data_IF_290443849907
#
_entry.id   IF_290443849907
#
_cell.length_a   1.000
_cell.length_b   1.000
_cell.length_c   1.000
_cell.angle_alpha   90.00
_cell.angle_beta   90.00
_cell.angle_gamma   90.00
#
_symmetry.space_group_name_H-M   'P 1'
#
loop_
_entity.id
_entity.type
_entity.pdbx_description
1 polymer ?
#
# COMPACT_ATOMS: atom_id res chain seq x y z
N UNK A 1 -17.67 12.68 24.36
CA UNK A 1 -18.60 11.52 24.22
C UNK A 1 -16.70 10.44 23.55
N UNK A 2 -16.40 9.95 24.30
CA UNK A 2 -15.02 9.29 24.37
C UNK A 2 -15.40 7.53 23.54
N UNK A 3 -15.02 7.52 22.68
CA UNK A 3 -14.99 6.35 22.17
C UNK A 3 -13.78 5.61 21.76
N UNK A 4 -13.05 5.09 22.62
CA UNK A 4 -12.11 4.48 22.73
C UNK A 4 -12.47 3.16 21.63
N UNK A 5 -11.68 3.19 20.57
CA UNK A 5 -11.28 2.40 19.40
C UNK A 5 -10.88 1.54 19.69
N UNK A 6 -11.16 0.41 19.90
CA UNK A 6 -10.52 -0.93 19.56
C UNK A 6 -9.59 -0.98 18.32
N UNK A 7 -8.04 -1.42 18.67
CA UNK A 7 -6.90 -1.32 17.82
C UNK A 7 -7.50 -2.57 16.97
N UNK A 8 -8.28 -3.35 17.28
CA UNK A 8 -8.66 -4.20 15.86
C UNK A 8 -9.64 -3.58 14.89
N UNK A 9 -10.22 -2.67 14.59
CA UNK A 9 -11.14 -1.67 13.94
C UNK A 9 -10.35 -0.75 13.03
N UNK A 10 -9.15 -0.63 13.48
CA UNK A 10 -8.02 0.67 13.05
C UNK A 10 -7.08 -0.56 12.49
N UNK A 11 -7.06 -1.60 12.74
CA UNK A 11 -6.15 -2.79 11.80
C UNK A 11 -7.18 -2.73 11.01
N UNK A 12 -8.79 -3.50 11.17
CA UNK A 12 -9.28 -3.76 9.92
C UNK A 12 -9.44 -2.30 8.91
N UNK A 13 -9.32 -1.19 8.98
CA UNK A 13 -9.26 0.00 8.31
C UNK A 13 -7.81 -0.29 7.43
N UNK A 14 -7.20 -0.27 7.94
CA UNK A 14 -5.69 -0.42 7.18
C UNK A 14 -5.41 -1.29 6.56
N UNK A 15 -6.16 -2.85 6.70
CA UNK A 15 -6.44 -3.87 6.35
C UNK A 15 -7.27 -3.71 5.02
N UNK A 16 -8.40 -2.95 5.19
CA UNK A 16 -9.28 -2.92 3.74
C UNK A 16 -8.74 -1.85 2.86
N UNK A 17 -8.26 -0.62 3.18
CA UNK A 17 -7.67 0.93 2.75
C UNK A 17 -6.70 0.15 1.74
N UNK A 18 -5.31 -1.02 2.20
CA UNK A 18 -4.36 -1.42 1.66
C UNK A 18 -5.24 -2.81 0.64
N UNK A 19 -6.01 -3.47 0.68
CA UNK A 19 -7.43 -4.22 0.28
C UNK A 19 -7.36 -3.06 -1.45
N UNK A 20 -7.77 -2.15 -1.08
CA UNK A 20 -8.32 -1.02 -2.25
C UNK A 20 -6.71 -0.36 -3.01
N UNK A 21 -6.05 -0.45 -2.78
CA UNK A 21 -4.94 0.33 -3.16
C UNK A 21 -4.39 -0.77 -4.07
N UNK A 22 -4.96 -1.65 -4.64
CA UNK A 22 -5.24 -2.64 -5.45
C UNK A 22 -5.60 -2.14 -6.45
N UNK A 23 -7.14 -1.87 -6.53
CA UNK A 23 -7.78 -1.66 -7.43
C UNK A 23 -8.10 -0.28 -7.87
N UNK A 24 -7.90 0.61 -7.51
CA UNK A 24 -7.32 2.63 -8.04
C UNK A 24 -6.35 2.76 -8.15
N UNK A 25 -6.52 3.59 -9.89
CA UNK A 25 -5.52 3.95 -10.46
C UNK A 25 -4.55 4.66 -9.45
N UNK A 26 -2.76 4.50 -9.58
CA UNK A 26 -1.94 5.30 -9.15
C UNK A 26 -2.21 6.62 -9.61
N UNK A 27 -2.75 7.42 -9.01
CA UNK A 27 -2.60 8.64 -10.09
C UNK A 27 -0.70 8.91 -10.00
N UNK A 28 -0.28 8.61 -11.10
CA UNK A 28 1.00 9.64 -11.26
C UNK A 28 1.48 10.60 -10.51
N UNK A 29 2.99 9.89 -10.05
CA UNK A 29 3.62 11.86 -9.47
C UNK A 29 3.87 12.88 -10.52
N UNK A 30 3.26 12.61 -11.82
CA UNK A 30 3.46 14.03 -12.60
C UNK A 30 2.68 14.99 -12.37
N UNK A 31 1.78 14.68 -12.01
CA UNK A 31 0.57 15.01 -11.45
C UNK A 31 0.99 16.03 -9.86
N UNK A 32 2.01 15.99 -9.67
CA UNK A 32 2.56 16.13 -8.18
C UNK A 32 3.36 17.20 -8.37
N UNK A 33 3.58 18.06 -8.99
CA UNK A 33 4.72 18.96 -9.06
C UNK A 33 4.22 19.86 -9.52
N UNK A 34 3.18 20.39 -9.91
CA UNK A 34 2.87 21.58 -10.62
C UNK A 34 1.12 22.32 -9.36
N UNK A 35 1.46 21.14 -8.41
CA UNK A 35 -0.05 21.53 -7.42
C UNK A 35 0.15 22.62 -6.36
N UNK A 36 -0.33 23.81 -7.04
CA UNK A 36 -0.60 25.15 -6.28
C UNK A 36 -1.60 24.43 -4.71
N UNK A 37 -1.55 25.18 -3.71
CA UNK A 37 -2.28 24.45 -2.49
C UNK A 37 -3.51 24.25 -2.72
N UNK A 38 -3.69 22.90 -3.21
CA UNK A 38 -5.38 22.68 -2.94
C UNK A 38 -5.63 22.29 -1.83
N UNK A 39 -6.72 23.02 -1.40
CA UNK A 39 -7.25 22.58 -0.50
C UNK A 39 -8.44 21.65 -0.77
N UNK A 40 -8.44 20.29 -0.45
CA UNK A 40 -9.59 19.61 -0.11
C UNK A 40 -10.74 19.65 0.76
N UNK A 41 -12.03 19.97 -0.19
CA UNK A 41 -12.89 19.91 0.76
C UNK A 41 -13.57 18.57 0.99
N UNK A 42 -13.89 18.38 2.16
CA UNK A 42 -14.53 16.96 2.67
C UNK A 42 -15.82 16.73 1.97
N UNK A 43 -16.03 15.32 1.44
CA UNK A 43 -17.35 15.34 0.74
C UNK A 43 -18.83 15.65 2.00
N UNK A 44 -19.81 16.10 1.11
CA UNK A 44 -20.99 16.37 2.31
C UNK A 44 -21.83 15.27 2.61
N UNK A 45 -21.61 14.57 1.36
CA UNK A 45 -22.62 13.24 1.31
C UNK A 45 -21.63 12.30 2.62
N UNK A 46 -20.35 12.32 2.80
CA UNK A 46 -20.03 11.47 3.95
C UNK A 46 -20.02 11.72 5.29
N UNK A 47 -20.66 10.91 6.38
CA UNK A 47 -20.93 10.93 7.74
C UNK A 47 -19.30 11.50 8.42
N UNK A 48 -19.32 12.75 9.33
CA UNK A 48 -17.94 12.97 9.54
C UNK A 48 -17.95 11.81 10.88
N UNK A 49 -16.88 10.95 10.16
CA UNK A 49 -16.72 10.04 11.29
C UNK A 49 -14.88 9.86 10.74
N UNK A 50 -14.05 9.60 12.39
CA UNK A 50 -12.68 9.37 12.39
C UNK A 50 -12.24 8.06 11.26
N UNK A 51 -13.15 6.83 10.45
CA UNK A 51 -12.57 6.19 9.48
C UNK A 51 -12.59 6.95 8.06
N UNK A 52 -14.01 7.64 7.72
CA UNK A 52 -13.80 8.50 6.70
C UNK A 52 -13.00 9.84 6.58
N UNK A 53 -13.15 10.36 7.41
CA UNK A 53 -11.71 11.46 7.66
C UNK A 53 -10.69 10.75 7.08
N UNK A 54 -9.65 9.70 8.00
CA UNK A 54 -8.78 9.10 7.79
C UNK A 54 -8.36 8.31 6.26
N UNK A 55 -9.63 8.13 5.90
CA UNK A 55 -10.20 7.84 4.79
C UNK A 55 -9.75 9.00 3.44
N UNK A 56 -10.06 9.67 3.98
CA UNK A 56 -9.92 10.69 3.01
C UNK A 56 -8.78 11.74 3.11
N UNK A 57 -8.25 11.98 4.28
CA UNK A 57 -6.70 12.47 4.44
C UNK A 57 -5.58 11.52 3.53
N UNK A 58 -6.09 9.76 3.41
CA UNK A 58 -4.95 9.23 3.20
C UNK A 58 -5.28 8.77 1.80
N UNK A 59 -6.25 9.48 1.12
CA UNK A 59 -6.77 9.53 -0.17
C UNK A 59 -6.23 9.98 -1.02
N UNK A 60 -5.59 11.38 -0.28
CA UNK A 60 -5.19 12.60 -0.70
C UNK A 60 -3.53 13.14 -0.31
N UNK A 61 -3.25 11.68 0.50
CA UNK A 61 -2.23 12.02 0.76
C UNK A 61 -0.80 11.35 -0.30
N UNK A 62 0.39 12.02 -0.32
CA UNK A 62 1.11 11.12 -1.48
C UNK A 62 1.68 9.66 -0.99
N UNK A 63 1.75 8.86 -2.04
CA UNK A 63 2.55 7.20 -1.59
C UNK A 63 3.44 7.59 -0.76
N UNK A 64 4.36 8.64 -0.66
CA UNK A 64 5.49 8.65 0.47
C UNK A 64 4.60 8.46 1.95
N UNK A 65 3.84 9.71 2.23
CA UNK A 65 3.11 9.66 3.31
C UNK A 65 3.02 8.89 3.72
N UNK A 66 1.42 8.10 3.18
CA UNK A 66 0.76 6.75 3.58
C UNK A 66 1.92 5.74 3.69
N UNK A 67 3.37 5.56 3.08
CA UNK A 67 4.02 4.64 3.50
C UNK A 67 4.82 4.93 5.24
N UNK A 68 5.04 6.20 5.34
CA UNK A 68 5.81 6.95 6.23
C UNK A 68 4.39 6.36 7.54
N UNK A 69 3.18 7.17 7.19
CA UNK A 69 2.41 6.70 8.15
C UNK A 69 2.55 5.07 8.63
N UNK A 70 2.23 4.11 7.40
CA UNK A 70 1.52 2.90 7.93
C UNK A 70 3.23 2.05 8.66
N UNK A 71 4.37 2.56 8.29
CA UNK A 71 5.69 2.14 8.74
C UNK A 71 5.97 2.45 9.91
N UNK A 72 5.62 3.69 10.36
CA UNK A 72 5.61 4.34 11.65
C UNK A 72 4.86 3.57 12.76
N UNK A 73 3.28 3.25 12.17
CA UNK A 73 2.91 2.66 13.26
C UNK A 73 2.92 0.75 13.32
N UNK A 74 3.37 0.77 12.43
CA UNK A 74 3.48 -0.82 12.07
C UNK A 74 4.86 -1.83 13.26
N UNK A 75 4.34 -2.10 14.02
CA UNK A 75 5.49 -2.80 15.14
C UNK A 75 5.78 -4.24 14.35
N UNK A 76 6.92 -4.36 15.06
CA UNK A 76 7.52 -5.94 14.71
C UNK A 76 6.31 -7.07 14.46
N UNK A 77 5.21 -7.62 14.90
CA UNK A 77 4.29 -8.48 14.69
C UNK A 77 3.55 -8.26 13.50
N UNK A 78 3.23 -6.51 13.12
CA UNK A 78 2.20 -6.40 11.58
C UNK A 78 3.74 -6.24 10.80
N UNK A 79 4.15 -6.11 11.09
CA UNK A 79 5.70 -6.57 9.81
C UNK A 79 5.60 -7.73 9.25
N UNK A 80 5.58 -8.75 10.43
CA UNK A 80 5.98 -10.29 10.21
C UNK A 80 4.62 -10.42 9.62
N UNK A 81 3.48 -10.09 9.98
CA UNK A 81 2.22 -10.56 9.66
C UNK A 81 2.06 -10.16 8.12
N UNK A 82 2.02 -9.18 7.79
CA UNK A 82 1.99 -8.74 6.76
C UNK A 82 3.01 -9.05 5.42
N UNK A 83 4.32 -9.58 5.86
CA UNK A 83 4.80 -10.34 5.10
C UNK A 83 4.65 -11.76 4.91
N UNK A 84 3.84 -12.28 5.84
CA UNK A 84 3.52 -13.57 5.73
C UNK A 84 2.34 -13.64 4.62
N UNK A 85 1.44 -12.57 4.92
CA UNK A 85 0.26 -12.33 3.64
C UNK A 85 0.76 -12.49 2.54
N UNK A 86 1.63 -11.21 2.22
CA UNK A 86 2.37 -11.02 0.96
C UNK A 86 3.23 -12.01 0.31
N UNK A 87 3.70 -12.93 1.15
CA UNK A 87 4.26 -13.83 0.58
C UNK A 87 3.33 -14.87 -0.02
N UNK A 88 2.36 -15.06 0.80
CA UNK A 88 1.30 -16.34 0.24
C UNK A 88 0.51 -15.38 -1.16
N UNK A 89 0.27 -14.43 -1.17
CA UNK A 89 -0.37 -13.40 -2.26
C UNK A 89 0.87 -13.58 -3.11
N UNK A 90 1.89 -13.56 -3.20
CA UNK A 90 3.27 -13.86 -4.28
C UNK A 90 2.77 -15.08 -5.23
N UNK A 91 2.63 -16.39 -4.32
CA UNK A 91 2.24 -17.77 -4.25
C UNK A 91 1.60 -17.80 -5.50
N UNK A 92 0.08 -17.42 -4.82
CA UNK A 92 -1.37 -16.77 -5.55
C UNK A 92 -1.18 -16.53 -7.18
N UNK A 93 -0.65 -15.57 -6.82
CA UNK A 93 -0.43 -14.52 -8.65
C UNK A 93 0.56 -14.98 -9.57
N UNK A 94 1.24 -15.76 -8.69
CA UNK A 94 2.86 -16.92 -9.72
C UNK A 94 2.00 -18.11 -10.24
N UNK A 95 1.39 -18.45 -9.49
CA UNK A 95 0.31 -19.89 -10.10
C UNK A 95 -0.91 -19.26 -11.30
N UNK A 96 -1.73 -18.10 -10.77
CA UNK A 96 -2.39 -17.73 -11.79
C UNK A 96 -1.54 -16.79 -13.19
N UNK A 97 -0.62 -16.49 -12.75
CA UNK A 97 -0.02 -15.97 -14.40
C UNK A 97 0.61 -17.02 -15.40
N UNK A 98 1.09 -18.35 -14.51
CA UNK A 98 1.56 -19.86 -15.19
C UNK A 98 0.18 -19.64 -15.99
N UNK A 99 -0.74 -20.06 -15.07
CA UNK A 99 -2.13 -20.57 -16.08
C UNK A 99 -2.84 -20.34 -17.28
N UNK A 100 -2.61 -18.52 -16.79
CA UNK A 100 -2.91 -17.52 -18.00
C UNK A 100 -2.23 -17.70 -19.25
N UNK A 101 -0.25 -17.77 -19.16
CA UNK A 101 0.70 -17.79 -19.93
C UNK A 101 0.70 -19.40 -20.84
N UNK A 102 -0.19 -20.41 -20.00
CA UNK A 102 -0.48 -21.60 -20.73
C UNK A 102 -1.82 -21.82 -21.41
N UNK A 103 -2.40 -20.73 -20.94
CA UNK A 103 -3.94 -20.81 -21.60
C UNK A 103 -3.84 -20.94 -23.00
N UNK A 104 -4.80 -21.61 -23.73
CA UNK A 104 -4.81 -21.72 -25.05
C UNK A 104 -5.84 -20.27 -25.63
N UNK A 105 -6.17 -19.65 -24.58
CA UNK A 105 -6.81 -18.01 -24.94
C UNK A 105 -5.69 -17.16 -24.28
N UNK A 106 -4.72 -16.83 -24.82
CA UNK A 106 -3.52 -16.01 -24.10
C UNK A 106 -4.12 -14.71 -24.43
N UNK A 107 -4.45 -14.41 -25.60
CA UNK A 107 -4.33 -13.08 -26.29
C UNK A 107 -5.83 -12.36 -25.15
N UNK A 108 -6.67 -13.51 -25.39
CA UNK A 108 -8.00 -13.11 -24.24
C UNK A 108 -7.80 -12.72 -22.99
N UNK A 109 -6.17 -13.11 -22.57
CA UNK A 109 -6.21 -12.75 -21.27
C UNK A 109 -4.95 -12.07 -21.05
N UNK A 110 -4.13 -11.19 -22.09
CA UNK A 110 -3.23 -10.02 -22.12
C UNK A 110 -3.48 -9.03 -20.97
N UNK A 111 -4.19 -8.40 -21.44
CA UNK A 111 -4.76 -7.40 -20.07
C UNK A 111 -4.67 -8.08 -18.64
N UNK A 112 -5.55 -8.96 -18.44
CA UNK A 112 -5.41 -9.36 -16.90
C UNK A 112 -4.00 -10.36 -16.78
N UNK A 113 -3.40 -10.95 -17.71
CA UNK A 113 -1.81 -11.36 -17.14
C UNK A 113 -0.95 -9.86 -17.25
N UNK A 114 -0.93 -8.90 -17.59
CA UNK A 114 -0.49 -7.57 -17.54
C UNK A 114 -0.51 -7.30 -16.10
N UNK A 115 -1.94 -6.59 -15.92
CA UNK A 115 -2.21 -6.41 -14.52
C UNK A 115 -2.04 -7.50 -13.32
N UNK A 116 -2.00 -8.66 -13.46
CA UNK A 116 -1.09 -9.67 -12.43
C UNK A 116 0.70 -9.71 -12.29
N UNK A 117 0.95 -9.18 -13.39
CA UNK A 117 2.55 -8.84 -13.22
C UNK A 117 3.14 -7.82 -12.86
N UNK A 118 2.21 -6.33 -12.76
CA UNK A 118 2.22 -5.48 -12.26
C UNK A 118 2.01 -5.93 -10.95
N UNK A 119 1.37 -6.46 -10.37
CA UNK A 119 0.67 -6.41 -8.89
C UNK A 119 1.48 -7.52 -8.46
N UNK A 120 2.14 -8.51 -9.44
CA UNK A 120 3.97 -9.39 -8.51
C UNK A 120 5.23 -8.16 -8.53
N UNK A 121 5.17 -7.35 -9.20
CA UNK A 121 6.14 -6.37 -9.15
C UNK A 121 5.88 -5.74 -8.06
N UNK A 122 4.67 -5.33 -7.46
CA UNK A 122 4.72 -4.61 -6.50
C UNK A 122 4.92 -5.28 -5.17
N UNK A 123 4.18 -6.62 -5.08
CA UNK A 123 4.49 -7.18 -4.20
C UNK A 123 5.95 -7.58 -3.35
N UNK A 124 7.28 -7.98 -4.81
CA UNK A 124 8.37 -8.01 -4.41
C UNK A 124 8.77 -7.04 -4.11
N UNK A 125 9.01 -5.54 -4.36
CA UNK A 125 8.62 -4.66 -3.96
C UNK A 125 8.97 -4.05 -2.15
N UNK A 126 7.09 -4.08 -1.87
CA UNK A 126 7.02 -4.38 -0.57
C UNK A 126 8.01 -5.58 0.22
N UNK A 127 7.41 -6.82 -0.43
CA UNK A 127 8.30 -7.27 0.34
C UNK A 127 9.98 -7.38 1.02
N UNK A 128 10.34 -6.60 -0.35
CA UNK A 128 11.69 -6.01 0.10
C UNK A 128 11.91 -4.96 1.42
N UNK A 129 11.12 -3.93 1.21
CA UNK A 129 11.07 -2.96 2.04
C UNK A 129 10.61 -3.64 3.43
N UNK A 130 9.41 -4.61 3.45
CA UNK A 130 9.47 -5.01 4.78
C UNK A 130 10.66 -6.20 5.47
N UNK A 131 11.38 -6.63 4.44
CA UNK A 131 12.65 -7.69 4.99
C UNK A 131 13.50 -6.38 5.54
N UNK A 132 13.49 -5.22 4.67
CA UNK A 132 14.50 -3.88 5.68
C UNK A 132 14.06 -4.07 7.08
N UNK A 133 13.22 -3.88 7.06
CA UNK A 133 12.20 -3.60 8.16
C UNK A 133 12.46 -4.21 9.41
N UNK A 134 12.15 -5.45 9.06
CA UNK A 134 12.31 -6.09 10.08
C UNK A 134 13.73 -6.78 10.56
N UNK A 135 14.90 -6.08 10.03
CA UNK A 135 16.15 -6.38 10.23
C UNK A 135 16.70 -5.00 11.02
N UNK A 136 15.95 -3.58 10.97
CA UNK A 136 16.08 -2.57 11.83
C UNK A 136 15.40 -2.38 13.13
N UNK A 137 15.27 -3.04 13.74
CA UNK A 137 14.65 -3.54 15.45
C UNK A 137 13.39 -3.37 15.49
N UNK A 138 13.01 -3.12 16.90
CA UNK A 138 11.57 -3.74 17.27
C UNK A 138 10.37 -3.20 17.44
N UNK A 139 10.63 -1.94 16.67
CA UNK A 139 10.22 -0.28 16.51
C UNK A 139 10.78 0.52 15.47
N UNK A 140 10.58 0.65 14.30
CA UNK A 140 10.70 1.52 13.39
C UNK A 140 11.20 3.15 14.18
N UNK A 141 11.99 2.93 14.32
CA UNK A 141 12.29 5.09 14.85
C UNK A 141 12.22 5.79 13.09
N UNK A 142 11.46 6.58 13.68
CA UNK A 142 10.97 7.27 12.36
C UNK A 142 12.57 7.83 11.30
N UNK A 143 13.64 7.58 11.81
CA UNK A 143 14.66 7.93 11.43
C UNK A 143 14.93 6.69 10.42
N UNK A 144 14.49 5.59 11.00
CA UNK A 144 14.56 4.90 10.24
C UNK A 144 13.80 4.48 8.94
N UNK A 145 12.38 4.47 9.12
CA UNK A 145 11.55 4.94 8.29
C UNK A 145 12.19 5.97 7.35
N UNK A 146 12.10 7.08 7.27
CA UNK A 146 13.06 8.22 6.55
C UNK A 146 13.97 7.38 5.75
N UNK A 147 14.96 7.06 6.06
CA UNK A 147 15.92 5.96 5.63
C UNK A 147 15.28 5.13 4.71
N UNK A 148 14.33 4.27 5.12
CA UNK A 148 13.67 2.80 4.47
C UNK A 148 13.07 4.01 2.87
N UNK A 149 12.39 4.77 3.34
CA UNK A 149 11.57 5.65 1.93
C UNK A 149 12.44 6.56 0.88
N UNK A 150 13.41 7.07 1.46
CA UNK A 150 14.76 7.74 0.72
C UNK A 150 15.42 6.49 0.06
N UNK A 151 15.78 5.42 0.14
CA UNK A 151 16.21 4.66 -0.54
C UNK A 151 15.93 4.61 -1.87
N UNK A 152 16.49 4.33 -2.95
CA UNK A 152 16.56 4.21 -4.20
C UNK A 152 15.34 2.83 -5.01
N UNK A 153 15.11 2.33 -4.16
CA UNK A 153 14.21 0.83 -3.96
C UNK A 153 12.55 1.56 -3.83
N UNK A 154 12.41 1.89 -2.78
CA UNK A 154 11.33 3.00 -2.17
C UNK A 154 10.76 4.27 -3.35
N UNK A 155 11.82 4.80 -3.64
CA UNK A 155 11.77 6.06 -4.33
C UNK A 155 11.26 5.41 -5.95
N UNK A 156 12.00 4.46 -6.63
CA UNK A 156 11.06 3.49 -8.06
C UNK A 156 9.68 3.08 -7.56
N UNK A 157 9.46 2.61 -5.87
CA UNK A 157 8.00 1.94 -5.87
C UNK A 157 6.86 3.04 -5.89
N UNK A 158 7.43 4.69 -5.41
CA UNK A 158 6.72 5.41 -5.09
C UNK A 158 6.21 5.85 -6.66
N UNK A 159 7.28 6.20 -7.60
CA UNK A 159 7.19 6.39 -9.03
C UNK A 159 6.68 6.11 -9.89
N UNK A 160 6.18 4.95 -9.90
CA UNK A 160 5.70 3.74 -10.90
C UNK A 160 4.10 3.29 -10.16
#
# INVERSE_FOLDING_TARGET
MEGSYSQSRVREFIHDYHSYLISDHLMSEEDSRTRTDISWKYPEILPFSQPNLLSFVLSHCSARLRWKMALTNCGRVCVTHNRRRLRQRQVKLVRAIHRLRESSHRVLHEAKLHYFVKQLRVIRRVLRALHIALHQSEALAEDSVNSLLHTYVFEDYIRE
#
